data_IF_840029469648
#
_entry.id   IF_840029469648
#
_cell.length_a   1.000
_cell.length_b   1.000
_cell.length_c   1.000
_cell.angle_alpha   90.00
_cell.angle_beta   90.00
_cell.angle_gamma   90.00
#
_symmetry.space_group_name_H-M   'P 1'
#
loop_
_entity.id
_entity.type
_entity.pdbx_description
1 polymer ?
#
# COMPACT_ATOMS: atom_id res chain seq x y z
N UNK A 1 40.71 -10.97 -6.84
CA UNK A 1 40.36 -10.23 -8.41
C UNK A 1 40.19 -11.18 -9.52
N UNK A 2 38.96 -11.58 -10.04
CA UNK A 2 37.77 -10.67 -10.26
C UNK A 2 36.42 -11.30 -10.39
N UNK A 3 35.12 -10.53 -10.07
CA UNK A 3 34.09 -10.04 -11.18
C UNK A 3 33.38 -11.37 -11.72
N UNK A 4 32.17 -11.56 -11.97
CA UNK A 4 31.33 -10.89 -11.52
C UNK A 4 29.81 -11.49 -12.15
N UNK A 5 28.46 -11.53 -11.58
CA UNK A 5 27.10 -11.18 -12.30
C UNK A 5 27.20 -12.00 -13.66
N UNK A 6 26.19 -12.90 -13.47
CA UNK A 6 24.69 -12.57 -13.50
C UNK A 6 23.71 -13.92 -13.73
N UNK A 7 22.48 -13.66 -13.03
CA UNK A 7 21.62 -13.02 -13.49
C UNK A 7 20.51 -13.36 -11.98
N UNK A 8 20.26 -12.01 -11.40
CA UNK A 8 18.83 -12.04 -10.02
C UNK A 8 17.80 -12.40 -11.41
N UNK A 9 16.96 -13.68 -11.50
CA UNK A 9 15.69 -13.57 -11.74
C UNK A 9 14.52 -12.69 -11.41
N UNK A 10 14.86 -11.61 -11.96
CA UNK A 10 13.49 -10.76 -11.71
C UNK A 10 12.38 -11.44 -11.41
N UNK A 11 12.17 -12.49 -11.09
CA UNK A 11 10.61 -12.48 -11.09
C UNK A 11 9.85 -11.95 -10.66
N UNK A 12 9.28 -11.34 -11.68
CA UNK A 12 7.85 -10.38 -12.11
C UNK A 12 6.72 -11.85 -11.49
N UNK A 13 6.80 -12.17 -10.50
CA UNK A 13 5.95 -12.83 -9.64
C UNK A 13 4.52 -11.61 -9.50
N UNK A 14 3.25 -12.56 -10.67
CA UNK A 14 2.23 -11.43 -10.54
C UNK A 14 1.59 -11.40 -9.14
N UNK A 15 1.62 -10.16 -8.67
CA UNK A 15 1.24 -9.81 -6.97
C UNK A 15 -0.34 -9.51 -7.23
N UNK A 16 -0.85 -10.51 -6.94
CA UNK A 16 -2.59 -9.91 -6.03
C UNK A 16 -1.77 -9.61 -4.66
N UNK A 17 -1.58 -8.59 -4.14
CA UNK A 17 -1.16 -8.44 -2.69
C UNK A 17 -1.88 -7.07 -2.58
N UNK A 18 -2.72 -7.68 -1.50
CA UNK A 18 -3.07 -6.11 -0.80
C UNK A 18 -2.09 -6.48 0.58
N UNK A 19 -1.03 -6.12 1.28
CA UNK A 19 0.02 -6.38 1.88
C UNK A 19 0.24 -4.88 2.92
N UNK A 20 -0.01 -5.14 3.65
CA UNK A 20 0.30 -4.32 5.01
C UNK A 20 -0.43 -3.40 5.91
N UNK A 21 -1.63 -3.71 6.35
CA UNK A 21 -1.90 -3.67 7.89
C UNK A 21 -1.09 -4.70 8.95
N UNK A 22 -0.67 -3.85 10.55
CA UNK A 22 -0.52 -2.54 10.35
C UNK A 22 0.34 -1.75 11.49
N UNK A 23 1.07 -2.01 10.83
CA UNK A 23 2.20 -0.89 11.10
C UNK A 23 2.47 0.47 10.24
N UNK A 24 1.79 0.71 9.06
CA UNK A 24 1.92 1.80 8.36
C UNK A 24 0.57 2.10 7.41
N UNK A 25 -0.78 1.00 7.79
CA UNK A 25 -2.14 1.32 7.30
C UNK A 25 -2.28 0.75 6.25
N UNK A 26 -3.55 0.50 5.45
CA UNK A 26 -3.46 -0.50 4.41
C UNK A 26 -3.52 0.48 3.10
N UNK A 27 -3.06 0.08 2.09
CA UNK A 27 -2.58 0.50 0.52
C UNK A 27 -2.45 -0.62 -0.41
N UNK A 28 -3.01 -0.21 -1.71
CA UNK A 28 -2.63 -0.89 -3.01
C UNK A 28 -1.88 -0.49 -4.02
N UNK A 29 -1.44 -0.89 -4.44
CA UNK A 29 -0.71 0.24 -5.64
C UNK A 29 -1.09 -0.38 -7.26
N UNK A 30 -1.53 1.05 -7.97
CA UNK A 30 -2.03 0.83 -8.78
C UNK A 30 -3.73 1.72 -8.82
N UNK A 31 -3.71 1.97 -10.10
CA UNK A 31 -5.16 2.92 -10.34
C UNK A 31 -6.61 2.02 -9.54
N UNK A 32 -6.52 2.17 -8.40
CA UNK A 32 -7.85 1.68 -7.28
C UNK A 32 -8.65 2.62 -7.35
N UNK A 33 -10.24 2.37 -7.35
CA UNK A 33 -11.21 3.23 -7.01
C UNK A 33 -11.75 3.42 -5.76
N UNK A 34 -12.18 4.78 -5.16
CA UNK A 34 -11.89 4.30 -3.47
C UNK A 34 -12.81 3.27 -3.17
N UNK A 35 -14.19 3.33 -4.17
CA UNK A 35 -15.74 2.52 -2.94
C UNK A 35 -14.62 1.16 -3.43
N UNK A 36 -14.27 0.76 -4.67
CA UNK A 36 -13.66 -0.64 -4.76
C UNK A 36 -12.47 -1.13 -3.86
N UNK A 37 -11.50 -0.17 -3.49
CA UNK A 37 -10.72 -0.34 -2.15
C UNK A 37 -11.04 -0.59 -1.15
N UNK A 38 -12.36 0.42 -0.66
CA UNK A 38 -12.90 0.61 0.59
C UNK A 38 -13.55 -1.08 0.29
N UNK A 39 -14.12 -1.37 -0.15
CA UNK A 39 -15.09 -2.81 -0.12
C UNK A 39 -13.62 -3.70 0.33
N UNK A 40 -12.71 -3.90 -0.36
CA UNK A 40 -12.18 -5.06 -0.31
C UNK A 40 -11.25 -4.73 0.84
N UNK A 41 -10.91 -3.55 1.26
CA UNK A 41 -10.44 -3.45 3.09
C UNK A 41 -11.36 -3.80 3.86
N UNK A 42 -12.50 -3.73 3.80
CA UNK A 42 -13.53 -3.93 4.63
C UNK A 42 -13.85 -5.45 4.56
N UNK A 43 -14.15 -6.35 3.84
CA UNK A 43 -13.84 -7.63 3.38
C UNK A 43 -12.60 -8.23 3.75
N UNK A 44 -11.62 -7.68 3.89
CA UNK A 44 -10.24 -8.16 4.41
C UNK A 44 -9.99 -7.81 6.17
N UNK A 45 -10.18 -7.26 6.44
CA UNK A 45 -10.58 -6.91 7.99
C UNK A 45 -11.73 -7.83 8.65
N UNK A 46 -12.82 -7.63 7.75
CA UNK A 46 -13.76 -9.12 8.80
C UNK A 46 -13.08 -10.25 8.17
N UNK A 47 -12.28 -10.67 7.11
CA UNK A 47 -11.64 -11.90 7.25
C UNK A 47 -10.88 -12.31 8.11
N UNK A 48 -9.45 -11.45 8.37
CA UNK A 48 -8.21 -11.50 9.02
C UNK A 48 -8.83 -11.02 10.68
N UNK A 49 -9.88 -11.04 10.95
CA UNK A 49 -10.54 -10.12 12.51
C UNK A 49 -9.58 -8.89 12.66
N UNK A 50 -9.70 -7.91 12.42
CA UNK A 50 -8.98 -6.96 12.55
C UNK A 50 -9.98 -5.53 13.03
N UNK A 51 -10.51 -6.31 13.52
CA UNK A 51 -12.15 -5.15 13.09
C UNK A 51 -11.58 -3.97 14.34
N UNK A 52 -10.81 -4.59 15.26
CA UNK A 52 -10.45 -3.12 16.24
C UNK A 52 -9.54 -1.75 15.17
N UNK A 53 -9.10 -2.29 14.33
CA UNK A 53 -8.67 -1.05 13.61
C UNK A 53 -9.56 0.15 13.08
N UNK A 54 -10.47 -0.10 12.87
CA UNK A 54 -11.36 0.44 11.85
C UNK A 54 -12.13 1.32 13.15
N UNK A 55 -12.88 2.65 12.45
CA UNK A 55 -13.72 3.77 13.08
C UNK A 55 -14.60 2.62 13.35
N UNK A 56 -15.46 2.49 14.00
CA UNK A 56 -17.17 2.34 14.64
C UNK A 56 -17.54 2.92 14.93
N UNK A 57 -19.07 3.21 14.22
CA UNK A 57 -20.43 3.77 15.06
C UNK A 57 -21.23 3.32 15.25
N UNK A 58 -21.38 2.86 16.54
CA UNK A 58 -22.25 2.48 17.19
C UNK A 58 -24.47 2.96 16.06
N UNK A 59 -24.74 2.11 15.77
CA UNK A 59 -26.36 2.61 15.81
C UNK A 59 -27.33 1.33 16.10
N UNK A 60 -28.45 1.85 16.76
CA UNK A 60 -28.97 0.82 17.55
C UNK A 60 -28.19 0.49 18.43
N UNK A 61 -28.54 -1.50 18.56
CA UNK A 61 -27.64 -2.33 18.97
C UNK A 61 -26.07 -2.38 18.03
N UNK A 62 -26.32 -1.80 17.16
CA UNK A 62 -25.00 -2.49 16.60
C UNK A 62 -23.90 -1.93 16.53
N UNK A 63 -22.68 -2.12 15.80
CA UNK A 63 -21.71 -1.16 15.52
C UNK A 63 -21.07 -1.52 14.02
N UNK A 64 -21.18 -0.11 13.44
CA UNK A 64 -21.18 -0.79 11.90
C UNK A 64 -19.49 0.09 11.44
N UNK A 65 -18.71 -0.33 10.77
CA UNK A 65 -17.48 0.69 10.23
C UNK A 65 -18.17 2.28 9.55
N UNK A 66 -17.35 2.99 10.12
CA UNK A 66 -17.49 4.27 10.45
C UNK A 66 -16.65 5.00 8.99
N UNK A 67 -16.87 4.02 7.86
CA UNK A 67 -15.97 4.77 6.43
C UNK A 67 -16.21 4.89 5.37
N UNK A 68 -16.17 6.35 5.21
CA UNK A 68 -16.59 6.39 3.39
C UNK A 68 -15.27 6.60 2.61
N UNK A 69 -15.37 6.79 1.44
CA UNK A 69 -14.49 6.77 0.59
C UNK A 69 -13.70 7.91 0.22
N UNK A 70 -14.41 8.94 0.90
CA UNK A 70 -13.29 10.10 0.84
C UNK A 70 -12.47 9.69 1.69
N UNK A 71 -12.64 8.81 3.44
CA UNK A 71 -11.68 9.13 3.85
C UNK A 71 -10.29 7.98 3.36
N UNK A 72 -10.82 7.26 2.37
CA UNK A 72 -9.38 6.30 1.50
C UNK A 72 -8.50 7.85 0.17
N UNK A 73 -7.09 7.57 0.55
CA UNK A 73 -6.37 8.55 -0.31
C UNK A 73 -5.97 7.74 -1.44
N UNK A 74 -5.61 8.99 -2.42
CA UNK A 74 -5.16 8.50 -3.81
C UNK A 74 -3.87 9.20 -3.57
N UNK A 75 -2.53 8.50 -3.76
CA UNK A 75 -1.55 9.86 -3.96
C UNK A 75 -0.63 8.79 -5.35
N UNK A 76 0.36 10.06 -6.08
CA UNK A 76 1.56 8.99 -6.90
C UNK A 76 2.48 9.18 -5.76
N UNK A 77 3.19 7.82 -5.76
CA UNK A 77 4.46 7.63 -4.98
C UNK A 77 5.55 7.10 -5.73
N UNK A 78 6.58 6.81 -5.42
CA UNK A 78 8.03 6.10 -6.30
C UNK A 78 8.89 5.29 -5.78
N UNK A 79 9.48 4.40 -5.53
CA UNK A 79 10.70 3.76 -5.26
C UNK A 79 12.12 4.21 -5.79
N UNK A 80 12.64 4.72 -4.53
CA UNK A 80 13.98 5.42 -4.71
C UNK A 80 14.32 4.63 -3.87
N UNK A 81 16.06 4.21 -4.70
CA UNK A 81 17.36 3.83 -4.07
C UNK A 81 18.22 4.56 -3.10
N UNK A 82 18.28 3.59 -2.17
CA UNK A 82 19.21 4.19 -1.21
C UNK A 82 20.45 3.83 -1.64
N UNK A 83 21.52 4.80 -1.33
CA UNK A 83 22.86 3.95 -1.56
C UNK A 83 24.45 4.55 -0.37
N UNK A 84 25.15 3.40 -0.14
CA UNK A 84 26.09 4.22 0.50
C UNK A 84 27.87 3.56 -0.65
N UNK A 85 28.27 4.95 -0.85
CA UNK A 85 28.98 4.22 -1.83
C UNK A 85 28.60 4.29 -3.21
N UNK A 86 29.05 3.06 -3.85
CA UNK A 86 28.56 2.17 -5.69
C UNK A 86 27.36 0.99 -4.60
N UNK A 87 27.05 0.70 -3.32
CA UNK A 87 26.45 -0.52 -2.74
C UNK A 87 24.80 0.15 -2.73
N UNK A 88 24.05 -0.35 -2.97
CA UNK A 88 22.52 0.03 -3.18
C UNK A 88 22.24 -0.81 -1.82
N UNK A 89 21.77 0.16 -0.73
CA UNK A 89 20.77 -0.50 0.65
C UNK A 89 20.23 -0.96 0.54
N UNK A 90 19.03 -0.11 -0.35
CA UNK A 90 17.52 -0.40 -0.23
C UNK A 90 16.91 0.25 -1.41
N UNK A 91 15.43 0.07 -1.13
CA UNK A 91 14.25 1.17 -1.64
C UNK A 91 13.93 1.60 -0.56
N UNK A 92 13.77 2.68 -0.85
CA UNK A 92 12.32 3.41 0.04
C UNK A 92 11.58 4.23 -0.96
N UNK A 93 10.44 4.42 -0.56
CA UNK A 93 8.85 4.66 -0.98
C UNK A 93 8.83 6.07 -0.63
N UNK A 94 8.35 7.10 -1.94
CA UNK A 94 8.40 8.30 -2.00
C UNK A 94 7.01 8.65 -2.39
N UNK A 95 6.21 9.91 -2.16
CA UNK A 95 5.53 10.30 -2.57
C UNK A 95 6.34 11.14 -4.00
N UNK A 96 5.42 11.80 -4.64
CA UNK A 96 6.00 11.69 -6.09
C UNK A 96 5.05 12.17 -6.61
N UNK A 97 5.11 13.53 -8.00
CA UNK A 97 4.13 13.85 -9.00
C UNK A 97 4.20 12.83 -9.96
N UNK A 98 2.69 12.96 -10.65
CA UNK A 98 2.07 11.60 -11.60
C UNK A 98 2.77 11.71 -12.81
N UNK A 99 3.55 12.57 -12.97
CA UNK A 99 4.63 12.69 -14.05
C UNK A 99 6.24 11.83 -14.01
N UNK A 100 6.41 11.76 -12.71
CA UNK A 100 7.65 11.71 -12.29
C UNK A 100 7.81 10.27 -12.96
N UNK A 101 9.16 9.86 -13.42
CA UNK A 101 9.57 8.72 -14.02
C UNK A 101 10.29 7.93 -12.52
N UNK A 102 9.13 6.60 -12.96
CA UNK A 102 8.80 5.65 -12.01
C UNK A 102 7.77 6.23 -10.85
N UNK A 103 6.67 6.87 -10.77
CA UNK A 103 5.88 7.06 -10.50
C UNK A 103 4.72 6.08 -10.44
N UNK A 104 4.37 5.99 -10.05
CA UNK A 104 2.55 4.77 -9.72
C UNK A 104 1.65 5.41 -8.59
N UNK A 105 0.52 4.83 -8.83
CA UNK A 105 -0.93 5.64 -8.09
C UNK A 105 -0.42 4.78 -6.68
N UNK A 106 -1.10 4.84 -5.91
CA UNK A 106 -1.13 4.25 -4.32
C UNK A 106 -2.59 4.65 -3.75
N UNK A 107 -3.32 3.53 -3.91
CA UNK A 107 -4.98 3.99 -3.11
C UNK A 107 -4.51 3.50 -1.46
N UNK A 108 -4.78 4.05 -0.81
CA UNK A 108 -4.82 3.54 0.62
C UNK A 108 -5.44 4.67 1.90
N UNK A 109 -5.39 3.84 3.19
CA UNK A 109 -6.56 4.02 4.24
C UNK A 109 -5.69 4.29 5.32
N UNK A 110 -5.25 4.63 6.30
CA UNK A 110 -4.75 4.95 7.74
C UNK A 110 -3.76 6.03 8.45
N UNK A 111 -2.87 5.74 9.08
CA UNK A 111 -1.65 6.47 9.20
C UNK A 111 -0.16 6.13 8.61
N UNK A 112 0.07 6.45 7.22
CA UNK A 112 1.14 5.92 6.49
C UNK A 112 2.45 6.69 6.95
#
# INVERSE_FOLDING_TARGET
>A
MSEQQEATAIGIETLFEIDGGPALGFYARGHYDRDAFLRALLEYVAEEGYEEVLPYRKVGDGFYPNLHSWDVSVEWWRWVPFWDGDCLLGMGQYKAEPRSRGAFKVTWWGRL
#
